data_IF_698850432576
#
_entry.id   IF_698850432576
#
_cell.length_a   1.000
_cell.length_b   1.000
_cell.length_c   1.000
_cell.angle_alpha   90.00
_cell.angle_beta   90.00
_cell.angle_gamma   90.00
#
_symmetry.space_group_name_H-M   'P 1'
#
loop_
_entity.id
_entity.type
_entity.pdbx_description
1 polymer ?
#
# COMPACT_ATOMS: atom_id res chain seq x y z
N UNK A 1 10.75 17.23 -9.74
CA UNK A 1 11.14 15.18 -8.57
C UNK A 1 10.49 14.51 -8.72
N UNK A 2 8.88 14.49 -8.23
CA UNK A 2 8.39 13.18 -8.33
C UNK A 2 8.10 12.52 -9.23
N UNK A 3 7.53 13.35 -10.38
CA UNK A 3 7.12 13.15 -11.73
C UNK A 3 8.69 12.42 -12.69
N UNK A 4 9.45 13.14 -12.23
CA UNK A 4 10.83 12.81 -13.01
C UNK A 4 11.49 11.10 -12.68
N UNK A 5 10.64 10.57 -11.57
CA UNK A 5 11.07 9.71 -10.89
C UNK A 5 10.08 8.22 -11.41
N UNK A 6 8.87 8.49 -11.86
CA UNK A 6 7.72 8.11 -12.20
C UNK A 6 8.34 7.74 -14.07
N UNK A 7 8.68 8.87 -14.44
CA UNK A 7 9.60 8.80 -16.49
C UNK A 7 10.34 7.67 -16.23
N UNK A 8 11.58 8.22 -15.21
CA UNK A 8 12.97 7.27 -15.24
C UNK A 8 11.93 5.62 -14.87
N UNK A 9 11.95 5.48 -14.20
CA UNK A 9 10.96 3.86 -14.01
C UNK A 9 10.29 3.32 -14.99
N UNK A 10 9.43 4.05 -15.87
CA UNK A 10 8.59 3.86 -16.58
C UNK A 10 9.24 3.77 -18.02
N UNK A 11 10.43 4.48 -18.30
CA UNK A 11 11.52 4.53 -19.14
C UNK A 11 12.48 3.46 -19.45
N UNK A 12 12.84 3.22 -17.94
CA UNK A 12 13.27 1.89 -17.86
C UNK A 12 12.28 0.54 -17.82
N UNK A 13 11.20 0.50 -17.96
CA UNK A 13 10.21 -0.40 -18.05
C UNK A 13 10.55 -0.28 -19.76
N UNK A 14 10.09 0.49 -19.95
CA UNK A 14 9.53 0.72 -21.98
C UNK A 14 11.11 -0.18 -22.31
N UNK A 15 12.29 -0.19 -21.91
CA UNK A 15 13.67 -0.72 -22.21
C UNK A 15 13.36 -2.13 -22.30
N UNK A 16 13.48 -2.54 -20.89
CA UNK A 16 13.48 -3.58 -20.15
C UNK A 16 11.87 -5.10 -20.44
N UNK A 17 10.91 -4.39 -20.68
CA UNK A 17 9.55 -4.77 -20.41
C UNK A 17 9.19 -5.36 -19.00
N UNK A 18 8.16 -6.27 -18.69
CA UNK A 18 7.66 -6.38 -17.40
C UNK A 18 8.28 -7.85 -17.32
N UNK A 19 9.44 -7.59 -17.40
CA UNK A 19 10.36 -9.24 -16.66
C UNK A 19 9.94 -9.75 -15.40
N UNK A 20 10.63 -11.19 -15.26
CA UNK A 20 10.38 -11.57 -13.62
C UNK A 20 10.82 -10.66 -12.68
N UNK A 21 12.17 -10.14 -12.95
CA UNK A 21 12.64 -8.78 -12.03
C UNK A 21 11.36 -7.79 -11.90
N UNK A 22 11.44 -7.13 -12.65
CA UNK A 22 10.52 -6.37 -12.48
C UNK A 22 9.39 -6.03 -12.15
N UNK A 23 8.48 -7.56 -12.91
CA UNK A 23 7.20 -8.18 -11.90
C UNK A 23 7.78 -8.42 -10.23
N UNK A 24 8.78 -9.16 -9.98
CA UNK A 24 8.61 -9.55 -8.62
C UNK A 24 9.26 -8.41 -7.32
N UNK A 25 9.85 -6.95 -8.21
CA UNK A 25 10.16 -5.79 -7.52
C UNK A 25 8.55 -5.12 -7.31
N UNK A 26 8.26 -5.10 -8.07
CA UNK A 26 6.56 -4.34 -8.29
C UNK A 26 5.84 -5.08 -7.27
N UNK A 27 5.69 -6.03 -7.20
CA UNK A 27 4.78 -7.04 -6.46
C UNK A 27 4.94 -7.39 -5.16
N UNK A 28 6.71 -6.84 -4.56
CA UNK A 28 7.25 -7.18 -3.36
C UNK A 28 6.51 -5.41 -2.63
N UNK A 29 6.92 -4.95 -3.54
CA UNK A 29 5.97 -3.38 -3.24
C UNK A 29 4.58 -3.26 -2.66
N UNK A 30 3.51 -3.64 -3.46
CA UNK A 30 2.48 -3.77 -3.41
C UNK A 30 1.98 -4.31 -2.30
N UNK A 31 2.28 -6.05 -2.40
CA UNK A 31 1.99 -6.82 -1.56
C UNK A 31 2.16 -6.82 0.04
N UNK A 32 3.70 -5.87 0.06
CA UNK A 32 3.82 -5.30 1.50
C UNK A 32 2.91 -4.13 1.89
N UNK A 33 2.71 -3.14 0.99
CA UNK A 33 1.77 -2.33 1.43
C UNK A 33 0.13 -2.50 1.70
N UNK A 34 -0.54 -3.55 0.91
CA UNK A 34 -1.28 -4.53 1.05
C UNK A 34 -1.67 -5.65 2.39
N UNK A 35 -0.19 -5.94 2.78
CA UNK A 35 -0.40 -6.99 3.73
C UNK A 35 -0.36 -5.74 5.03
N UNK A 36 0.37 -4.76 4.77
CA UNK A 36 0.51 -4.05 6.31
C UNK A 36 -0.97 -3.33 6.79
N UNK A 37 -1.34 -3.25 5.24
CA UNK A 37 -2.95 -2.99 5.64
C UNK A 37 -4.34 -3.63 5.79
N UNK A 38 -3.60 -4.76 5.54
CA UNK A 38 -4.47 -6.31 5.78
C UNK A 38 -4.74 -6.48 7.38
N UNK A 39 -3.15 -6.65 7.59
CA UNK A 39 -2.87 -6.95 9.25
C UNK A 39 -3.24 -5.97 10.00
N UNK A 40 -3.79 -4.76 9.96
CA UNK A 40 -4.43 -3.38 10.62
C UNK A 40 -5.92 -4.18 10.44
N UNK A 41 -6.16 -3.78 9.59
CA UNK A 41 -7.72 -4.35 9.28
C UNK A 41 -8.14 -5.54 9.88
N UNK A 42 -7.59 -6.80 9.91
CA UNK A 42 -7.59 -8.11 10.41
C UNK A 42 -7.54 -7.78 11.94
N UNK A 43 -6.74 -6.83 12.81
CA UNK A 43 -7.16 -6.82 13.62
C UNK A 43 -8.37 -6.16 14.43
N UNK A 44 -8.44 -4.94 13.68
CA UNK A 44 -9.82 -4.34 14.27
C UNK A 44 -10.81 -4.75 13.85
N UNK A 45 -10.96 -5.34 12.88
CA UNK A 45 -12.68 -5.74 12.10
C UNK A 45 -13.51 -6.70 13.26
N UNK A 46 -12.67 -7.37 14.38
CA UNK A 46 -13.26 -7.97 14.79
C UNK A 46 -13.85 -7.07 16.35
N UNK A 47 -13.42 -6.37 16.14
CA UNK A 47 -13.82 -5.47 17.67
C UNK A 47 -15.42 -5.16 17.46
N UNK A 48 -16.20 -5.09 18.86
CA UNK A 48 -17.72 -5.07 18.61
C UNK A 48 -18.24 -3.62 18.31
N UNK A 49 -18.16 -2.95 16.64
CA UNK A 49 -18.68 -2.05 16.91
C UNK A 49 -20.23 -2.46 15.78
N UNK A 50 -21.22 -1.69 15.60
CA UNK A 50 -22.57 -2.13 15.06
C UNK A 50 -22.86 -1.06 14.34
N UNK A 51 -22.09 -1.35 13.38
CA UNK A 51 -22.50 -0.11 12.40
C UNK A 51 -21.78 0.02 11.25
N UNK A 52 -22.40 1.08 10.17
CA UNK A 52 -21.40 1.44 8.56
C UNK A 52 -19.71 1.30 8.63
N UNK A 53 -19.31 1.58 9.53
CA UNK A 53 -17.54 1.56 9.64
C UNK A 53 -17.50 0.30 9.83
N UNK A 54 -18.02 -0.85 10.49
CA UNK A 54 -17.66 -2.02 10.52
C UNK A 54 -17.91 -3.09 9.21
N UNK A 55 -18.18 -2.48 8.43
CA UNK A 55 -18.99 -2.98 6.97
C UNK A 55 -17.51 -2.52 5.75
N UNK A 56 -17.17 -1.23 6.27
CA UNK A 56 -16.49 -0.59 5.26
C UNK A 56 -14.62 -1.14 5.43
N UNK A 57 -14.45 -1.69 6.70
CA UNK A 57 -13.06 -1.91 7.53
C UNK A 57 -13.27 -3.66 6.99
N UNK A 58 -14.10 -4.30 7.06
CA UNK A 58 -14.15 -6.23 6.69
C UNK A 58 -14.27 -5.77 4.90
N UNK A 59 -14.90 -5.13 4.00
CA UNK A 59 -15.00 -5.29 2.70
C UNK A 59 -13.23 -4.74 2.60
N UNK A 60 -12.77 -3.73 3.26
CA UNK A 60 -11.47 -3.09 2.62
C UNK A 60 -10.85 -4.86 3.09
N UNK A 61 -10.35 -5.07 3.91
CA UNK A 61 -9.78 -6.09 4.56
C UNK A 61 -9.51 -7.42 3.64
N UNK A 62 -11.10 -7.53 2.99
CA UNK A 62 -10.78 -8.58 1.79
C UNK A 62 -10.23 -8.31 0.75
N UNK A 63 -10.55 -6.71 0.36
CA UNK A 63 -10.27 -6.03 -0.91
C UNK A 63 -8.72 -6.31 -0.66
N UNK A 64 -8.28 -6.02 0.06
CA UNK A 64 -6.29 -5.98 0.26
C UNK A 64 -5.89 -7.88 0.09
N UNK A 65 -7.00 -8.42 0.92
CA UNK A 65 -6.84 -10.03 0.62
C UNK A 65 -6.70 -10.39 -0.99
N UNK A 66 -7.91 -10.09 -1.59
CA UNK A 66 -7.82 -10.40 -3.09
C UNK A 66 -6.90 -9.96 -3.39
N UNK A 67 -6.77 -8.67 -3.44
CA UNK A 67 -5.21 -8.12 -4.30
C UNK A 67 -3.78 -8.28 -3.76
N UNK A 68 -3.57 -9.17 -2.93
CA UNK A 68 -2.40 -9.70 -2.84
C UNK A 68 -2.38 -11.39 -3.09
N UNK A 69 -3.72 -11.89 -3.06
CA UNK A 69 -3.82 -13.48 -3.79
C UNK A 69 -3.76 -13.40 -5.54
N UNK A 70 -4.47 -12.10 -6.13
CA UNK A 70 -4.61 -11.78 -7.38
C UNK A 70 -3.07 -11.62 -7.64
N UNK A 71 -2.11 -10.83 -7.20
CA UNK A 71 -1.00 -10.70 -7.30
C UNK A 71 0.23 -11.94 -7.42
N UNK A 72 0.10 -12.43 -6.42
CA UNK A 72 0.75 -13.49 -6.66
C UNK A 72 0.59 -14.76 -7.18
N UNK A 73 -0.66 -14.84 -7.66
CA UNK A 73 -0.82 -15.72 -9.00
C UNK A 73 -0.40 -15.39 -10.60
N UNK A 74 -0.44 -13.84 -10.39
CA UNK A 74 0.20 -13.31 -11.99
C UNK A 74 1.46 -13.22 -11.88
N UNK A 75 1.79 -13.05 -10.80
CA UNK A 75 3.48 -12.34 -10.91
C UNK A 75 4.05 -13.73 -11.20
N UNK A 76 5.05 -13.51 -12.81
CA UNK A 76 6.39 -14.29 -12.79
C UNK A 76 7.29 -13.65 -11.85
N UNK A 77 7.27 -14.59 -10.79
CA UNK A 77 8.94 -14.61 -9.49
C UNK A 77 10.05 -15.02 -10.36
N UNK A 78 11.20 -14.16 -9.77
CA UNK A 78 12.69 -14.45 -9.94
C UNK A 78 13.08 -14.87 -9.14
N UNK A 79 13.82 -15.67 -9.64
CA UNK A 79 14.61 -16.96 -8.72
C UNK A 79 15.87 -16.32 -8.43
N UNK A 80 16.28 -15.51 -8.69
CA UNK A 80 17.45 -14.17 -8.58
C UNK A 80 17.13 -13.36 -6.89
N UNK A 81 17.69 -14.30 -5.96
CA UNK A 81 17.79 -13.90 -4.43
C UNK A 81 18.03 -12.31 -4.01
N UNK A 82 18.65 -11.90 -4.86
CA UNK A 82 19.52 -10.74 -4.49
C UNK A 82 18.05 -9.57 -4.95
N UNK A 83 17.10 -10.10 -5.54
CA UNK A 83 16.02 -8.94 -5.36
C UNK A 83 15.13 -8.63 -4.26
N UNK A 84 15.08 -9.96 -3.57
CA UNK A 84 13.94 -9.92 -2.59
C UNK A 84 15.07 -9.45 -1.16
N UNK A 85 16.71 -9.74 -1.02
CA UNK A 85 17.49 -9.09 -0.49
C UNK A 85 17.54 -7.41 -0.29
N UNK A 86 17.68 -6.90 -1.48
CA UNK A 86 17.59 -5.51 -1.97
C UNK A 86 16.38 -4.69 -1.40
N UNK A 87 15.16 -5.86 -1.21
CA UNK A 87 13.91 -5.29 -1.25
C UNK A 87 13.71 -5.07 0.55
N UNK A 88 14.35 -5.18 1.23
CA UNK A 88 14.39 -5.76 2.74
C UNK A 88 14.60 -4.09 3.26
N UNK A 89 15.76 -3.53 3.07
CA UNK A 89 16.05 -2.27 3.22
C UNK A 89 14.92 -0.86 2.43
N UNK A 90 14.53 -1.22 1.30
CA UNK A 90 13.32 -0.62 0.93
C UNK A 90 12.18 -0.47 1.84
N UNK A 91 11.76 -1.82 1.78
CA UNK A 91 10.60 -2.00 2.55
C UNK A 91 10.27 -1.52 4.05
N UNK A 92 11.35 -2.23 4.55
CA UNK A 92 11.30 -1.64 5.99
C UNK A 92 11.04 -0.52 6.54
N UNK A 93 11.08 0.57 6.28
CA UNK A 93 10.39 2.04 7.04
C UNK A 93 8.65 1.82 6.88
N UNK A 94 8.16 1.32 6.23
CA UNK A 94 6.27 0.66 6.29
C UNK A 94 6.19 -0.62 7.27
N UNK A 95 7.41 -1.11 7.35
CA UNK A 95 7.26 -2.37 7.91
C UNK A 95 7.44 -2.07 9.73
N UNK A 96 7.97 -0.95 9.82
CA UNK A 96 8.76 -0.94 11.39
C UNK A 96 7.37 -0.11 12.16
N UNK A 97 7.01 1.12 10.93
CA UNK A 97 5.88 1.74 11.15
C UNK A 97 4.57 0.82 11.91
N UNK A 98 4.52 -0.17 10.99
CA UNK A 98 3.26 -1.20 11.52
C UNK A 98 3.87 -1.71 12.81
N UNK A 99 4.86 -2.65 12.80
CA UNK A 99 5.33 -3.64 13.87
C UNK A 99 5.34 -2.48 15.20
N UNK A 100 6.38 -1.16 15.29
CA UNK A 100 6.05 -0.48 16.32
C UNK A 100 4.96 -0.03 17.40
N UNK A 101 3.58 0.25 16.70
CA UNK A 101 2.52 0.85 16.73
C UNK A 101 1.31 -0.21 17.06
N UNK A 102 1.19 -1.20 16.39
CA UNK A 102 -0.11 -2.39 16.31
C UNK A 102 0.61 -3.65 16.21
N UNK A 103 1.74 -4.35 16.73
CA UNK A 103 1.82 -5.57 16.82
C UNK A 103 1.40 -6.17 18.12
N UNK A 104 0.18 -5.45 18.83
CA UNK A 104 -0.20 -6.35 19.81
C UNK A 104 -1.77 -6.81 19.61
N UNK A 105 -2.36 -7.34 19.33
CA UNK A 105 -4.02 -8.23 19.51
C UNK A 105 -4.43 -6.93 20.28
N UNK A 106 -5.60 -6.45 20.48
CA UNK A 106 -6.37 -5.99 21.40
C UNK A 106 -5.75 -4.45 21.97
N UNK A 107 -4.31 -3.74 21.36
CA UNK A 107 -3.95 -2.41 21.54
C UNK A 107 -4.92 -1.19 20.88
N UNK A 108 -5.10 -1.82 19.59
CA UNK A 108 -6.50 -0.57 19.11
C UNK A 108 -7.61 -0.56 19.59
N UNK A 109 -7.93 -1.68 20.04
CA UNK A 109 -9.15 -1.28 21.13
C UNK A 109 -9.28 -0.25 21.69
N UNK A 110 -7.85 -0.55 22.72
CA UNK A 110 -8.05 0.41 24.14
C UNK A 110 -7.37 1.96 23.57
N UNK A 111 -6.53 1.86 22.32
CA UNK A 111 -6.00 3.27 22.19
C UNK A 111 -6.47 3.99 20.89
N UNK A 112 -7.70 4.87 21.07
CA UNK A 112 -7.98 5.50 20.11
C UNK A 112 -7.22 6.33 18.86
N UNK A 113 -5.85 6.54 19.43
CA UNK A 113 -5.30 7.47 18.88
C UNK A 113 -4.15 6.44 18.32
N UNK A 114 -3.68 4.79 18.49
CA UNK A 114 -3.15 4.03 17.43
C UNK A 114 -4.25 3.60 16.69
N UNK A 115 -5.43 3.61 16.88
CA UNK A 115 -6.74 3.26 16.02
C UNK A 115 -6.28 4.03 14.85
N UNK A 116 -6.74 5.62 14.90
CA UNK A 116 -6.40 6.66 13.84
C UNK A 116 -5.46 6.28 13.40
N UNK A 117 -4.27 6.31 13.65
CA UNK A 117 -2.98 6.19 13.16
C UNK A 117 -2.99 5.19 12.27
N UNK A 118 -3.27 4.28 12.53
CA UNK A 118 -4.01 2.64 11.45
C UNK A 118 -4.56 2.80 10.39
N UNK A 119 -5.10 3.89 10.43
CA UNK A 119 -6.42 4.67 9.24
C UNK A 119 -5.39 5.51 8.84
N UNK A 120 -4.83 6.23 9.44
CA UNK A 120 -3.81 7.00 8.51
C UNK A 120 -2.92 6.76 7.56
N UNK A 121 -2.24 5.33 8.14
CA UNK A 121 -1.23 5.05 7.53
C UNK A 121 -2.21 3.60 6.54
N UNK A 122 -3.04 3.12 6.44
CA UNK A 122 -3.97 2.92 5.28
C UNK A 122 -4.36 3.87 4.30
N UNK A 123 -4.99 4.99 4.59
CA UNK A 123 -5.06 6.29 3.81
C UNK A 123 -4.23 6.70 3.31
N UNK A 124 -2.84 6.47 3.57
CA UNK A 124 -1.04 6.84 3.00
C UNK A 124 -1.16 5.68 2.27
N UNK A 125 -0.71 4.78 2.66
CA UNK A 125 -0.84 3.15 1.43
C UNK A 125 -1.56 3.35 0.43
N UNK A 126 -2.95 3.69 0.07
CA UNK A 126 -3.57 3.95 -0.87
C UNK A 126 -3.85 4.93 -1.69
N UNK A 127 -3.16 6.04 -1.13
CA UNK A 127 -3.22 7.50 -2.01
C UNK A 127 -2.00 7.47 -2.38
N UNK A 128 -0.56 7.04 -2.23
CA UNK A 128 0.38 7.52 -2.37
C UNK A 128 1.63 6.49 -3.21
N UNK A 129 0.70 4.94 -3.26
CA UNK A 129 1.65 3.75 -3.60
C UNK A 129 0.64 3.74 -5.21
N UNK A 130 0.93 4.86 -6.37
CA UNK A 130 0.42 4.43 -7.46
C UNK A 130 1.31 3.86 -8.68
N UNK A 131 0.91 2.82 -9.21
CA UNK A 131 2.08 1.86 -9.78
C UNK A 131 1.29 1.80 -11.90
N UNK A 132 0.14 2.16 -11.99
CA UNK A 132 -0.09 2.37 -13.30
C UNK A 132 0.89 3.66 -14.15
N UNK A 133 1.12 4.46 -13.44
CA UNK A 133 1.79 5.53 -14.30
C UNK A 133 3.08 5.14 -14.50
N UNK A 134 3.64 4.36 -13.87
CA UNK A 134 5.21 3.58 -14.15
C UNK A 134 4.96 2.59 -15.27
N UNK A 135 3.76 1.87 -15.27
CA UNK A 135 3.45 1.11 -16.49
C UNK A 135 3.37 1.60 -17.91
N UNK A 136 4.56 1.44 -18.65
CA UNK A 136 4.41 1.77 -20.00
C UNK A 136 3.19 1.83 -20.55
N UNK A 137 2.95 3.02 -22.10
CA UNK A 137 1.07 2.72 -22.63
C UNK A 137 1.43 1.46 -23.14
N UNK A 138 2.87 1.22 -24.30
CA UNK A 138 2.76 -0.06 -24.96
C UNK A 138 2.96 -1.33 -24.62
N UNK A 139 2.58 -1.22 -23.06
CA UNK A 139 2.69 -2.91 -22.62
C UNK A 139 1.02 -3.52 -22.88
N UNK A 140 0.54 -4.49 -23.45
CA UNK A 140 -0.24 -5.27 -23.81
C UNK A 140 -1.42 -5.13 -22.63
N UNK A 141 -2.79 -4.67 -23.25
CA UNK A 141 -3.77 -4.33 -22.30
C UNK A 141 -3.93 -5.43 -21.61
N UNK A 142 -3.60 -7.10 -22.34
CA UNK A 142 -4.35 -8.13 -22.24
C UNK A 142 -3.32 -8.94 -21.74
N UNK A 143 -1.80 -8.43 -20.88
CA UNK A 143 -0.93 -8.87 -19.90
C UNK A 143 -1.64 -8.87 -18.95
N UNK A 144 -1.58 -10.09 -18.10
CA UNK A 144 -2.60 -10.45 -16.71
C UNK A 144 -2.15 -9.80 -15.90
N UNK A 145 -0.55 -9.59 -15.52
CA UNK A 145 -0.04 -8.79 -14.50
C UNK A 145 -0.16 -7.09 -14.69
N UNK A 146 -0.19 -6.53 -15.83
CA UNK A 146 -0.53 -5.30 -15.93
C UNK A 146 -1.80 -5.00 -15.87
N UNK A 147 -2.92 -6.04 -16.09
CA UNK A 147 -4.45 -6.37 -15.88
C UNK A 147 -4.19 -5.92 -14.43
N UNK A 148 -3.49 -6.75 -13.85
CA UNK A 148 -4.08 -6.84 -12.39
C UNK A 148 -3.81 -5.91 -11.69
N UNK A 149 -2.63 -4.99 -11.70
CA UNK A 149 -1.99 -4.17 -11.19
C UNK A 149 -2.81 -2.53 -11.26
N UNK A 150 -3.67 -2.41 -12.89
CA UNK A 150 -4.59 -1.71 -12.89
C UNK A 150 -5.78 -1.32 -12.12
N UNK A 151 -6.06 -2.61 -12.05
CA UNK A 151 -7.58 -3.35 -10.89
C UNK A 151 -7.26 -2.87 -9.57
N UNK A 152 -5.85 -3.16 -9.59
CA UNK A 152 -5.49 -3.34 -8.17
C UNK A 152 -5.82 -1.45 -8.08
N UNK A 153 -5.21 -0.74 -8.41
CA UNK A 153 -5.28 0.57 -8.74
C UNK A 153 -6.43 1.39 -8.37
N UNK A 154 -7.55 1.23 -9.58
CA UNK A 154 -8.66 1.21 -9.39
C UNK A 154 -9.33 1.11 -8.01
N UNK A 155 -9.41 -0.32 -7.38
CA UNK A 155 -9.85 -0.67 -6.18
C UNK A 155 -9.16 0.54 -5.33
N UNK A 156 -7.97 0.52 -5.05
CA UNK A 156 -7.49 1.39 -3.93
C UNK A 156 -7.86 2.91 -4.17
N UNK A 157 -8.27 3.29 -5.75
CA UNK A 157 -9.22 4.81 -5.55
C UNK A 157 -10.50 4.64 -4.94
N UNK A 158 -11.42 3.53 -5.60
CA UNK A 158 -12.35 3.52 -4.66
C UNK A 158 -12.17 3.31 -3.29
N UNK A 159 -11.83 2.48 -2.51
CA UNK A 159 -11.26 2.54 -1.04
C UNK A 159 -10.53 3.69 -0.33
N UNK A 160 -10.12 4.92 -1.09
CA UNK A 160 -9.87 5.91 -0.48
C UNK A 160 -11.00 6.77 -0.01
N UNK A 161 -12.17 6.70 -0.96
CA UNK A 161 -12.84 7.71 0.13
C UNK A 161 -13.90 6.73 1.31
N UNK A 162 -14.06 5.50 1.37
CA UNK A 162 -14.28 4.95 2.51
C UNK A 162 -13.13 5.50 3.78
N UNK A 163 -11.95 5.31 3.02
CA UNK A 163 -10.98 5.84 4.26
C UNK A 163 -11.09 7.06 4.74
N UNK A 164 -11.54 8.09 3.64
CA UNK A 164 -11.69 9.55 4.07
C UNK A 164 -12.41 9.68 5.34
N UNK A 165 -13.54 9.14 4.92
CA UNK A 165 -14.95 8.67 5.83
C UNK A 165 -14.65 8.43 7.15
N UNK A 166 -13.95 7.12 7.31
CA UNK A 166 -13.55 6.25 8.28
C UNK A 166 -12.64 7.59 9.60
N UNK A 167 -11.24 8.33 8.74
CA UNK A 167 -10.79 9.11 9.29
C UNK A 167 -11.53 10.30 9.85
N UNK A 168 -12.66 10.95 9.35
CA UNK A 168 -13.22 11.76 9.80
C UNK A 168 -14.14 11.52 11.00
N UNK A 169 -14.73 10.01 11.09
CA UNK A 169 -15.90 9.93 11.99
C UNK A 169 -15.11 9.36 13.09
N UNK A 170 -13.69 9.05 12.98
CA UNK A 170 -13.16 8.29 13.90
C UNK A 170 -12.17 8.85 15.29
N UNK A 171 -11.71 8.89 16.45
CA UNK A 171 -11.28 9.33 17.13
C UNK A 171 -12.03 11.28 16.98
N UNK A 172 -13.36 11.79 17.26
CA UNK A 172 -13.47 13.22 17.12
C UNK A 172 -13.18 14.07 18.38
N UNK A 173 -12.57 13.09 19.59
CA UNK A 173 -11.73 14.07 20.72
C UNK A 173 -10.98 14.58 20.26
N UNK A 174 -9.58 14.00 19.07
CA UNK A 174 -8.32 14.23 19.05
C UNK A 174 -8.72 15.91 18.63
N UNK A 175 -7.59 16.87 18.66
CA UNK A 175 -7.61 17.89 17.69
C UNK A 175 -7.12 18.06 16.37
N UNK A 176 -8.17 18.72 16.03
CA UNK A 176 -7.80 18.74 13.82
C UNK A 176 -6.37 18.89 13.90
N UNK A 177 -5.59 19.62 14.29
CA UNK A 177 -4.20 19.82 14.19
C UNK A 177 -3.23 18.65 14.49
N UNK A 178 -3.64 18.02 15.60
CA UNK A 178 -2.88 16.17 15.92
C UNK A 178 -3.15 15.66 14.69
N UNK A 179 -4.75 15.34 13.96
CA UNK A 179 -5.30 14.60 13.60
C UNK A 179 -4.20 14.93 11.84
N UNK A 180 -4.26 15.93 11.38
CA UNK A 180 -3.54 16.37 10.14
C UNK A 180 -2.10 15.97 10.32
N UNK A 181 -1.85 16.49 11.16
CA UNK A 181 0.16 15.95 11.64
C UNK A 181 -0.11 14.52 10.94
N UNK A 182 -0.87 13.96 12.03
CA UNK A 182 -0.56 12.49 11.95
C UNK A 182 -0.46 11.53 10.27
N UNK A 183 -2.09 12.38 9.19
CA UNK A 183 -2.12 11.78 8.03
C UNK A 183 -0.74 12.34 7.23
N UNK A 184 -0.50 13.29 7.51
CA UNK A 184 0.87 14.40 6.78
C UNK A 184 2.03 12.95 7.09
N UNK A 185 2.49 12.83 8.13
CA UNK A 185 3.50 12.04 8.76
C UNK A 185 3.58 10.81 7.99
N UNK A 186 2.39 9.96 7.81
CA UNK A 186 2.17 8.78 7.61
C UNK A 186 2.20 8.52 5.88
N UNK A 187 1.98 9.89 4.82
CA UNK A 187 1.74 10.25 3.55
C UNK A 187 3.02 10.69 3.44
N UNK A 188 3.91 10.79 4.21
CA UNK A 188 5.75 11.58 4.09
C UNK A 188 6.55 9.95 3.70
N UNK A 189 6.17 9.55 5.11
CA UNK A 189 6.91 8.19 4.90
C UNK A 189 6.88 7.37 3.99
N UNK A 190 5.41 7.09 3.53
CA UNK A 190 5.41 5.98 2.32
C UNK A 190 5.21 6.84 1.12
N UNK A 191 5.38 7.99 0.88
CA UNK A 191 5.89 8.87 -0.37
C UNK A 191 7.24 8.58 -0.35
N UNK A 192 8.16 8.16 0.60
CA UNK A 192 9.58 8.83 0.93
C UNK A 192 10.18 7.05 0.26
N UNK A 193 9.31 6.43 0.71
CA UNK A 193 9.23 4.56 0.50
C UNK A 193 8.99 4.29 -1.04
N UNK A 194 8.00 4.65 -1.39
CA UNK A 194 7.20 4.59 -3.12
C UNK A 194 8.57 5.05 -3.76
N UNK A 195 9.08 6.55 -3.36
CA UNK A 195 10.09 7.01 -3.72
C UNK A 195 11.50 6.24 -4.56
N UNK A 196 12.16 5.91 -2.90
CA UNK A 196 12.89 4.68 -2.66
C UNK A 196 12.82 3.40 -3.60
N UNK A 197 11.92 3.15 -3.88
CA UNK A 197 11.33 2.12 -4.55
C UNK A 197 11.00 2.05 -6.45
N UNK A 198 11.21 3.26 -6.75
CA UNK A 198 10.98 3.99 -7.69
C UNK A 198 12.21 3.91 -8.11
N UNK A 199 13.08 4.51 -7.95
CA UNK A 199 14.56 4.85 -7.89
C UNK A 199 15.24 2.98 -7.97
N UNK A 200 14.84 2.26 -7.40
CA UNK A 200 14.93 0.75 -7.60
C UNK A 200 14.60 -0.08 -8.50
N UNK A 201 13.62 0.31 -8.88
CA UNK A 201 12.80 -0.32 -9.91
C UNK A 201 13.62 0.13 -11.06
N UNK A 202 13.93 1.41 -11.06
CA UNK A 202 14.57 2.22 -12.06
C UNK A 202 16.30 1.73 -12.66
N UNK A 203 16.88 0.85 -11.47
CA UNK A 203 17.79 -0.04 -11.86
C UNK A 203 17.80 -0.88 -12.58
N UNK A 204 16.83 -1.74 -12.87
CA UNK A 204 16.47 -2.92 -13.50
C UNK A 204 16.89 -3.06 -15.11
#
# INVERSE_FOLDING_TARGET
MPLELYDVARDTLRRTGLTPVAQSKISLMITTAKNINALFLGAVEFLPFVGPEQQLLHAQYFQEMESILLLSKVTRWTQDPRVYMESMPILAPIWKEWRLRYSMPGVSAIDPKGFYQGLALGHALLSKIRIVPVIPPEIDLADPYALALRRIEQDNGRMIQSQITLLRTTAPSMLEEERDSLIEEKQELVNDTFNKFLQWLAKS
#
